data_IF_751224830600
#
_entry.id   IF_751224830600
#
_cell.length_a   1.000
_cell.length_b   1.000
_cell.length_c   1.000
_cell.angle_alpha   90.00
_cell.angle_beta   90.00
_cell.angle_gamma   90.00
#
_symmetry.space_group_name_H-M   'P 1'
#
loop_
_entity.id
_entity.type
_entity.pdbx_description
1 polymer ?
#
# COMPACT_ATOMS: atom_id res chain seq x y z
N UNK A 1 -6.93 -1.11 -3.10
CA UNK A 1 -7.39 -2.06 -4.12
C UNK A 1 -6.19 -1.81 -5.18
N UNK A 2 -5.93 -1.64 -5.29
CA UNK A 2 -4.47 -1.38 -6.62
C UNK A 2 -4.03 -2.41 -6.94
N UNK A 3 -3.93 -3.35 -5.77
CA UNK A 3 -3.08 -4.79 -6.16
C UNK A 3 -3.28 -6.00 -6.18
N UNK A 4 -4.95 -5.82 -6.44
CA UNK A 4 -5.74 -6.75 -7.52
C UNK A 4 -6.07 -6.60 -8.97
N UNK A 5 -5.27 -5.45 -9.14
CA UNK A 5 -5.59 -4.65 -10.57
C UNK A 5 -4.30 -5.72 -11.54
N UNK A 6 -4.57 -6.32 -13.01
CA UNK A 6 -3.13 -6.32 -13.86
C UNK A 6 -1.87 -5.23 -14.01
N UNK A 7 -2.37 -4.29 -14.13
CA UNK A 7 -2.05 -2.71 -14.71
C UNK A 7 -2.17 -2.08 -13.72
N UNK A 8 -1.04 -1.08 -13.50
CA UNK A 8 -1.28 0.32 -12.66
C UNK A 8 -0.62 1.00 -13.45
N UNK A 9 -1.19 2.17 -13.25
CA UNK A 9 -0.93 3.30 -13.86
C UNK A 9 -1.15 5.24 -12.56
N UNK A 10 -0.07 5.57 -12.41
CA UNK A 10 -0.55 6.49 -11.68
C UNK A 10 -0.13 7.93 -11.56
N UNK A 11 -1.31 9.01 -11.20
CA UNK A 11 -0.58 10.59 -11.28
C UNK A 11 0.93 10.54 -10.42
N UNK A 12 1.51 12.05 -11.08
CA UNK A 12 2.89 12.19 -10.31
C UNK A 12 2.64 12.25 -8.67
N UNK A 13 1.62 13.31 -8.42
CA UNK A 13 0.77 13.41 -6.91
C UNK A 13 0.75 12.13 -6.21
N UNK A 14 -0.02 11.31 -6.77
CA UNK A 14 -0.18 9.98 -5.72
C UNK A 14 0.81 9.52 -4.86
N UNK A 15 0.02 8.92 -4.14
CA UNK A 15 1.21 8.46 -2.85
C UNK A 15 0.63 6.99 -2.63
N UNK A 16 1.33 6.09 -2.08
CA UNK A 16 0.75 4.74 -2.01
C UNK A 16 1.44 3.94 -0.02
N UNK A 17 0.83 2.96 0.03
CA UNK A 17 1.27 2.86 1.19
C UNK A 17 0.04 2.23 1.95
N UNK A 18 -0.20 1.02 2.90
CA UNK A 18 -1.00 0.46 3.75
C UNK A 18 -0.32 1.31 5.14
N UNK A 19 -0.77 2.16 5.77
CA UNK A 19 0.14 2.66 7.14
C UNK A 19 -1.07 2.08 8.35
N UNK A 20 -1.12 0.47 8.57
CA UNK A 20 -2.08 0.15 9.45
C UNK A 20 -0.99 0.25 10.82
N UNK A 21 0.17 -0.27 10.96
CA UNK A 21 0.60 0.33 12.00
C UNK A 21 0.01 1.75 12.59
N UNK A 22 -0.24 2.39 12.03
CA UNK A 22 -0.99 3.91 12.66
C UNK A 22 -2.36 3.91 13.11
N UNK A 23 -3.12 2.78 12.59
CA UNK A 23 -4.26 2.80 12.92
C UNK A 23 -5.01 2.00 14.05
N UNK A 24 -5.17 1.02 14.35
CA UNK A 24 -6.37 0.16 15.16
C UNK A 24 -5.41 -0.78 15.82
N UNK A 25 -3.58 -0.95 15.41
CA UNK A 25 -3.34 -2.24 15.85
C UNK A 25 -3.41 -3.25 15.05
N UNK A 26 -4.16 -3.18 13.91
CA UNK A 26 -4.70 -4.35 13.30
C UNK A 26 -3.86 -4.59 11.93
N UNK A 27 -3.88 -5.85 11.52
CA UNK A 27 -3.14 -6.16 10.50
C UNK A 27 -3.59 -5.81 9.49
N UNK A 28 -2.75 -6.59 8.39
CA UNK A 28 -3.00 -6.26 6.67
C UNK A 28 -3.47 -7.51 6.11
N UNK A 29 -5.00 -8.01 5.57
CA UNK A 29 -5.21 -9.14 5.48
C UNK A 29 -4.18 -9.69 4.51
N UNK A 30 -3.97 -11.14 4.95
CA UNK A 30 -2.69 -12.01 4.08
C UNK A 30 -2.81 -12.05 3.17
N UNK A 31 -3.49 -11.68 2.44
CA UNK A 31 -4.03 -11.51 0.56
C UNK A 31 -3.25 -9.85 0.35
N UNK A 32 -3.94 -9.42 0.92
CA UNK A 32 -2.85 -8.17 0.45
C UNK A 32 -1.69 -8.08 1.01
N UNK A 33 -1.26 -8.46 1.56
CA UNK A 33 0.42 -8.83 1.86
C UNK A 33 0.91 -9.73 0.87
N UNK A 34 0.40 -10.73 0.54
CA UNK A 34 0.98 -11.88 -0.39
C UNK A 34 0.84 -10.87 -1.64
N UNK A 35 -0.19 -10.47 -2.17
CA UNK A 35 0.12 -9.51 -3.48
C UNK A 35 1.19 -8.38 -3.38
N UNK A 36 1.12 -8.02 -2.17
CA UNK A 36 2.33 -6.71 -2.12
C UNK A 36 3.58 -6.96 -2.07
N UNK A 37 3.92 -7.77 -1.50
CA UNK A 37 5.01 -8.81 -1.30
C UNK A 37 5.90 -9.13 -2.68
N UNK A 38 4.86 -9.69 -3.20
CA UNK A 38 5.17 -10.23 -4.40
C UNK A 38 5.24 -9.33 -5.71
N UNK A 39 4.84 -8.41 -5.31
CA UNK A 39 4.63 -7.07 -6.72
C UNK A 39 6.48 -6.45 -6.07
N UNK A 40 6.72 -6.39 -4.90
CA UNK A 40 8.06 -5.14 -5.19
C UNK A 40 9.15 -5.79 -4.38
N UNK A 41 8.98 -7.00 -3.73
CA UNK A 41 9.79 -7.95 -3.32
C UNK A 41 9.42 -7.91 -2.18
N UNK A 42 10.23 -8.78 -0.89
CA UNK A 42 9.64 -9.16 0.39
C UNK A 42 10.11 -8.22 1.53
N UNK A 43 11.41 -7.75 1.08
CA UNK A 43 12.81 -6.40 1.88
C UNK A 43 11.70 -4.98 1.57
N UNK A 44 11.50 -5.04 0.61
CA UNK A 44 10.71 -3.61 -0.10
C UNK A 44 9.30 -3.53 0.83
N UNK A 45 8.53 -4.78 1.09
CA UNK A 45 7.16 -4.89 1.87
C UNK A 45 7.59 -4.23 2.91
N UNK A 46 8.37 -5.23 3.96
CA UNK A 46 8.41 -4.74 4.97
C UNK A 46 8.68 -3.79 5.47
N UNK A 47 10.03 -3.33 4.74
CA UNK A 47 10.20 -1.46 5.08
C UNK A 47 9.02 -0.89 5.08
N UNK A 48 7.88 -0.92 3.47
CA UNK A 48 7.40 0.07 4.09
C UNK A 48 5.67 -0.16 4.83
N UNK A 49 5.82 -1.60 5.10
CA UNK A 49 4.78 -1.95 6.11
C UNK A 49 5.01 -1.96 7.73
N UNK A 50 6.39 -1.73 7.93
CA UNK A 50 6.72 -1.85 9.44
C UNK A 50 7.10 -0.49 9.47
N UNK A 51 7.47 0.22 8.75
CA UNK A 51 7.75 1.93 8.76
C UNK A 51 6.48 3.13 8.45
N UNK A 52 5.51 2.13 8.36
CA UNK A 52 4.31 2.36 8.21
C UNK A 52 3.86 4.09 7.31
N UNK A 53 5.26 3.60 6.14
CA UNK A 53 5.12 5.06 5.51
C UNK A 53 4.63 4.86 3.99
N UNK A 54 4.60 6.08 3.43
CA UNK A 54 3.88 6.50 1.88
C UNK A 54 5.08 6.62 1.22
N UNK A 55 4.89 5.87 0.26
CA UNK A 55 5.57 5.62 -1.44
C UNK A 55 5.22 6.53 -2.12
N UNK A 56 6.11 7.58 -2.62
CA UNK A 56 5.54 8.79 -4.09
C UNK A 56 5.67 7.74 -5.03
N UNK A 57 5.09 8.81 -6.07
CA UNK A 57 4.91 8.03 -7.78
C UNK A 57 5.75 7.33 -8.07
N UNK A 58 7.12 8.32 -7.82
CA UNK A 58 8.32 7.67 -8.40
C UNK A 58 8.96 6.67 -7.55
N UNK A 59 9.00 6.61 -6.48
CA UNK A 59 9.49 5.53 -5.64
C UNK A 59 8.54 4.54 -5.82
N UNK A 60 7.10 4.43 -6.16
CA UNK A 60 6.49 3.69 -6.18
C UNK A 60 6.67 2.61 -8.19
N UNK A 61 7.48 3.74 -8.90
CA UNK A 61 7.29 2.98 -10.23
C UNK A 61 8.92 2.42 -10.41
N UNK A 62 9.72 2.63 -9.53
CA UNK A 62 10.85 2.21 -9.26
C UNK A 62 10.63 1.01 -8.15
N UNK A 63 10.24 0.53 -7.68
CA UNK A 63 9.96 -0.67 -6.80
C UNK A 63 9.28 -1.49 -7.58
N UNK A 64 8.41 -1.32 -8.97
CA UNK A 64 7.37 -1.72 -9.62
C UNK A 64 5.91 -2.18 -9.05
N UNK A 65 6.01 -1.68 -8.24
CA UNK A 65 4.09 -1.06 -7.88
C UNK A 65 3.47 -0.50 -8.63
N UNK A 66 3.26 0.41 -9.33
CA UNK A 66 3.22 1.09 -10.72
C UNK A 66 3.94 0.95 -11.85
N UNK A 67 3.44 0.52 -13.21
CA UNK A 67 3.68 0.41 -14.56
C UNK A 67 4.25 1.47 -15.16
N UNK A 68 3.37 2.40 -15.04
CA UNK A 68 3.61 4.02 -15.52
C UNK A 68 2.94 5.17 -14.99
N UNK A 69 3.93 6.30 -14.79
CA UNK A 69 3.55 7.23 -14.12
C UNK A 69 3.37 8.51 -14.89
N UNK A 70 2.26 9.28 -14.54
CA UNK A 70 2.00 10.43 -16.01
C UNK A 70 1.23 11.76 -14.99
N UNK A 71 1.85 13.03 -15.29
CA UNK A 71 0.88 13.76 -14.86
C UNK A 71 -0.71 13.94 -14.72
N UNK A 72 -1.29 14.51 -13.40
CA UNK A 72 -2.53 14.17 -13.63
C UNK A 72 -3.58 14.69 -14.59
N UNK A 73 -3.50 15.58 -15.22
CA UNK A 73 -3.81 15.57 -16.20
C UNK A 73 -3.66 15.04 -17.60
N UNK A 74 -2.80 14.23 -17.68
CA UNK A 74 -2.55 13.11 -18.65
C UNK A 74 -3.19 11.70 -18.82
N UNK A 75 -2.91 11.60 -17.27
CA UNK A 75 -3.70 9.94 -17.18
C UNK A 75 -4.85 9.65 -17.56
N UNK A 76 -5.97 10.00 -17.54
CA UNK A 76 -7.30 9.83 -18.01
C UNK A 76 -6.82 9.13 -19.30
N UNK A 77 -6.43 10.13 -20.55
CA UNK A 77 -5.80 10.35 -21.54
C UNK A 77 -4.85 9.04 -21.92
N UNK A 78 -4.31 8.81 -21.16
CA UNK A 78 -2.83 7.55 -21.22
C UNK A 78 -3.88 6.50 -20.88
N UNK A 79 -4.90 5.65 -19.69
CA UNK A 79 -5.90 5.37 -19.65
C UNK A 79 -6.62 4.49 -20.57
N UNK A 80 -6.79 5.63 -21.38
CA UNK A 80 -7.98 5.79 -22.04
C UNK A 80 -7.31 4.76 -23.61
N UNK A 81 -6.00 5.31 -24.08
CA UNK A 81 -5.56 4.72 -25.21
C UNK A 81 -4.93 3.51 -24.57
N UNK A 82 -4.59 3.17 -23.63
CA UNK A 82 -3.99 1.55 -23.14
C UNK A 82 -5.60 0.95 -23.36
N UNK A 83 -6.52 1.51 -22.91
CA UNK A 83 -7.98 0.53 -22.68
C UNK A 83 -8.32 0.38 -24.09
N UNK A 84 -7.75 1.13 -25.08
CA UNK A 84 -8.38 1.01 -26.41
C UNK A 84 -7.24 0.31 -27.20
N UNK A 85 -6.07 0.32 -26.53
CA UNK A 85 -5.29 -1.12 -27.28
C UNK A 85 -5.58 -2.22 -27.10
N UNK A 86 -6.07 -2.63 -25.45
CA UNK A 86 -6.45 -4.00 -25.47
C UNK A 86 -7.38 -4.25 -25.72
N UNK A 87 -8.13 -3.74 -26.42
CA UNK A 87 -9.39 -4.39 -26.96
C UNK A 87 -9.29 -4.96 -28.70
N UNK A 88 -7.90 -3.99 -29.22
CA UNK A 88 -7.57 -4.99 -30.52
C UNK A 88 -6.57 -6.19 -30.13
N UNK A 89 -6.45 -6.73 -29.04
CA UNK A 89 -5.74 -7.84 -29.06
C UNK A 89 -6.84 -9.25 -28.69
N UNK A 90 -6.21 -10.80 -28.96
CA UNK A 90 -6.85 -11.62 -28.73
C UNK A 90 -7.39 -11.60 -27.53
N UNK A 91 -9.26 -12.02 -27.47
CA UNK A 91 -9.48 -12.02 -25.51
C UNK A 91 -9.44 -12.92 -25.21
N UNK A 92 -9.37 -14.26 -25.89
CA UNK A 92 -8.65 -15.47 -24.80
C UNK A 92 -7.43 -15.37 -24.68
N UNK A 93 -6.87 -15.05 -25.23
CA UNK A 93 -5.02 -14.68 -24.72
C UNK A 93 -5.12 -14.08 -23.86
N UNK A 94 -5.69 -13.01 -23.19
CA UNK A 94 -5.71 -11.83 -22.25
C UNK A 94 -6.37 -12.58 -21.05
N UNK A 95 -7.23 -13.38 -21.69
CA UNK A 95 -8.08 -13.89 -20.13
C UNK A 95 -7.04 -15.06 -19.65
N UNK A 96 -6.37 -15.88 -20.89
CA UNK A 96 -5.50 -16.88 -19.94
C UNK A 96 -3.88 -16.26 -19.51
N UNK A 97 -3.90 -15.64 -19.69
CA UNK A 97 -2.72 -14.81 -19.23
C UNK A 97 -3.09 -14.15 -18.02
N UNK A 98 -4.16 -13.53 -17.54
CA UNK A 98 -4.68 -12.84 -16.27
C UNK A 98 -5.15 -14.35 -15.42
N UNK A 99 -5.44 -15.54 -15.52
CA UNK A 99 -6.04 -16.86 -14.92
C UNK A 99 -4.49 -17.40 -14.84
N UNK A 100 -4.21 -17.76 -15.73
CA UNK A 100 -2.78 -18.33 -15.13
C UNK A 100 -2.15 -17.46 -14.09
N UNK A 101 -1.66 -16.18 -14.46
CA UNK A 101 -1.44 -15.18 -13.50
C UNK A 101 -1.87 -15.01 -11.53
N UNK A 102 -3.18 -14.96 -12.34
CA UNK A 102 -3.79 -15.41 -10.92
C UNK A 102 -3.53 -16.42 -9.92
N UNK A 103 -3.66 -17.77 -10.95
CA UNK A 103 -3.26 -19.42 -10.11
C UNK A 103 -1.84 -19.29 -9.43
N UNK A 104 -0.59 -18.75 -10.18
CA UNK A 104 0.63 -18.90 -10.08
C UNK A 104 0.45 -17.92 -8.65
N UNK A 105 -0.05 -16.36 -8.65
CA UNK A 105 0.06 -15.96 -7.55
C UNK A 105 -1.28 -16.15 -6.51
N UNK A 106 -2.02 -17.10 -6.59
CA UNK A 106 -2.46 -17.70 -5.05
C UNK A 106 -1.91 -19.34 -4.62
N UNK A 107 -1.38 -19.64 -5.21
CA UNK A 107 -0.34 -20.67 -5.14
C UNK A 107 0.87 -20.18 -4.31
N UNK A 108 1.08 -18.92 -4.32
CA UNK A 108 2.37 -18.66 -3.58
C UNK A 108 1.75 -17.52 -2.22
N UNK A 109 0.68 -17.64 -1.84
CA UNK A 109 -0.09 -17.20 -0.57
C UNK A 109 0.33 -17.66 0.40
N UNK A 110 0.38 -16.62 1.25
CA UNK A 110 0.42 -17.20 2.65
C UNK A 110 -0.53 -17.90 3.50
N UNK A 111 -0.23 -19.00 3.90
CA UNK A 111 -1.48 -20.00 4.27
C UNK A 111 -1.32 -20.40 5.73
N UNK A 112 -2.61 -20.41 6.43
CA UNK A 112 -2.51 -20.41 7.79
C UNK A 112 -2.16 -19.23 8.65
N UNK A 113 -2.47 -18.32 8.21
CA UNK A 113 -1.97 -17.32 8.72
C UNK A 113 -3.04 -16.33 9.69
N UNK A 114 -4.06 -17.70 10.51
CA UNK A 114 -5.30 -17.16 11.47
C UNK A 114 -4.38 -16.79 12.40
N UNK A 115 -3.11 -17.56 13.00
CA UNK A 115 -3.00 -17.33 14.76
C UNK A 115 -2.09 -15.85 14.36
N UNK A 116 -1.30 -15.36 13.18
CA UNK A 116 -1.30 -14.08 13.00
C UNK A 116 -1.92 -12.91 13.16
N UNK A 117 -3.54 -13.18 12.14
CA UNK A 117 -4.55 -12.33 12.37
C UNK A 117 -5.16 -12.29 13.59
N UNK A 118 -5.41 -12.63 14.67
CA UNK A 118 -5.79 -13.41 15.72
C UNK A 118 -4.90 -12.90 16.87
N UNK A 119 -3.33 -12.52 16.53
CA UNK A 119 -3.04 -12.04 17.72
C UNK A 119 -2.84 -10.34 17.78
N UNK A 120 -3.03 -9.53 16.59
CA UNK A 120 -3.18 -8.64 16.16
C UNK A 120 -4.77 -8.43 16.45
N UNK A 121 -5.55 -8.66 16.44
CA UNK A 121 -7.23 -8.33 16.90
C UNK A 121 -7.75 -8.33 18.13
N UNK A 122 -7.05 -9.59 19.00
CA UNK A 122 -7.08 -9.81 20.46
C UNK A 122 -6.39 -9.06 21.40
N UNK A 123 -5.73 -8.36 20.39
CA UNK A 123 -4.62 -7.06 21.13
C UNK A 123 -5.11 -6.10 22.28
N UNK A 124 -4.71 -6.01 22.89
CA UNK A 124 -4.78 -4.60 23.88
C UNK A 124 -4.84 -3.46 23.50
N UNK A 125 -4.38 -3.31 22.54
CA UNK A 125 -3.85 -2.37 21.18
C UNK A 125 -5.15 -2.14 20.68
N UNK A 126 -5.47 -3.35 20.07
CA UNK A 126 -6.69 -3.37 19.39
C UNK A 126 -7.98 -2.52 19.88
N UNK A 127 -8.12 -3.16 21.32
CA UNK A 127 -9.47 -3.24 22.21
C UNK A 127 -9.28 -1.40 22.53
N UNK A 128 -8.56 -0.83 22.64
CA UNK A 128 -8.39 0.56 23.35
C UNK A 128 -8.46 1.58 21.92
N UNK A 129 -7.96 1.06 21.12
CA UNK A 129 -8.06 1.61 20.03
C UNK A 129 -9.48 2.29 19.35
N UNK A 130 -10.45 0.81 19.86
CA UNK A 130 -11.74 0.74 19.49
C UNK A 130 -12.77 1.54 20.55
N UNK A 131 -11.66 1.74 21.52
CA UNK A 131 -12.37 2.35 22.56
C UNK A 131 -13.64 3.72 22.33
N UNK A 132 -14.39 4.22 22.73
CA UNK A 132 -14.71 5.56 22.00
C UNK A 132 -14.39 6.66 22.65
N UNK A 133 -13.34 6.52 23.43
CA UNK A 133 -12.41 7.52 23.99
C UNK A 133 -11.41 8.17 23.18
N UNK A 134 -10.76 6.76 22.46
CA UNK A 134 -9.55 7.06 22.26
C UNK A 134 -9.06 7.65 20.40
N UNK A 135 -9.87 8.52 19.87
CA UNK A 135 -10.06 9.31 18.74
C UNK A 135 -9.59 10.51 18.92
N UNK A 136 -9.21 11.13 20.29
CA UNK A 136 -8.80 12.61 20.20
C UNK A 136 -6.91 12.46 20.70
N UNK A 137 -6.59 11.55 21.02
CA UNK A 137 -4.90 11.36 21.55
C UNK A 137 -4.04 10.94 20.49
N UNK A 138 -4.17 10.56 19.29
CA UNK A 138 -3.08 10.55 18.54
C UNK A 138 -2.61 11.64 17.84
N UNK A 139 -1.39 12.15 18.20
CA UNK A 139 -0.67 13.29 17.55
C UNK A 139 -0.28 13.15 16.06
N UNK A 140 -1.02 13.63 14.87
CA UNK A 140 -0.85 13.69 13.74
C UNK A 140 0.67 14.20 13.85
N UNK A 141 1.37 12.99 13.01
CA UNK A 141 2.91 13.73 12.94
C UNK A 141 3.05 15.47 12.32
N UNK A 142 2.61 16.26 12.54
CA UNK A 142 2.95 17.63 12.62
C UNK A 142 3.49 18.40 13.71
N UNK A 143 3.24 17.61 15.09
CA UNK A 143 3.85 18.08 15.97
C UNK A 143 5.50 18.06 16.53
N UNK A 144 5.78 17.16 15.52
CA UNK A 144 7.30 16.93 16.62
C UNK A 144 8.41 17.55 15.68
N UNK A 145 8.56 18.54 15.07
CA UNK A 145 9.09 19.48 14.14
C UNK A 145 9.07 20.69 14.95
N UNK A 146 8.07 21.43 15.32
CA UNK A 146 8.53 22.38 16.12
C UNK A 146 8.60 22.75 18.19
N UNK A 147 8.63 21.09 18.41
CA UNK A 147 9.66 21.21 19.33
C UNK A 147 10.96 21.12 19.82
N UNK A 148 11.75 21.38 18.55
CA UNK A 148 13.10 20.89 18.56
C UNK A 148 13.74 22.61 17.62
N UNK A 149 13.09 23.25 17.53
CA UNK A 149 13.23 24.67 17.21
C UNK A 149 13.19 25.99 18.64
N UNK A 150 12.52 25.52 19.77
CA UNK A 150 12.34 26.38 20.84
C UNK A 150 13.31 26.16 21.66
N UNK A 151 14.29 25.04 21.65
CA UNK A 151 15.27 24.63 22.69
C UNK A 151 16.56 24.98 21.92
N UNK A 152 16.75 25.66 21.51
CA UNK A 152 18.21 26.29 20.78
C UNK A 152 18.31 27.78 21.40
N UNK A 153 17.43 27.89 21.62
CA UNK A 153 17.88 30.05 22.19
C UNK A 153 18.06 30.20 23.39
N UNK A 154 17.72 29.30 24.40
CA UNK A 154 18.44 29.64 25.95
C UNK A 154 19.40 29.44 26.43
N UNK A 155 20.46 29.59 25.63
CA UNK A 155 21.70 28.95 26.02
C UNK A 155 22.83 30.11 25.58
N UNK A 156 22.31 31.13 26.02
CA UNK A 156 23.71 32.47 26.46
C UNK A 156 22.90 33.30 27.36
#
# INVERSE_FOLDING_TARGET
MSLACDLRIAASHARFGAPVARTLGNCTAPLAFTLFANTVGPVRARNILLTARLVDASEARAIGLVNEVHPGEQLLGRVTELAGHLTELAPLTLAAVKEATRRVTRAAALRDAEDIILSCYLSEDFKEACAPSSRSARPTGKAAEETRATNADESC
#
